data_IF_046276460804
#
_entry.id   IF_046276460804
#
_cell.length_a   1.000
_cell.length_b   1.000
_cell.length_c   1.000
_cell.angle_alpha   90.00
_cell.angle_beta   90.00
_cell.angle_gamma   90.00
#
_symmetry.space_group_name_H-M   'P 1'
#
loop_
_entity.id
_entity.type
_entity.pdbx_description
1 polymer ?
#
# COMPACT_ATOMS: atom_id res chain seq x y z
N UNK A 1 3.35 -44.80 -43.45
CA UNK A 1 2.78 -44.00 -42.41
C UNK A 1 3.77 -43.54 -41.27
N UNK A 2 4.79 -44.38 -41.06
CA UNK A 2 5.63 -44.17 -39.46
C UNK A 2 6.77 -43.02 -39.91
N UNK A 3 7.01 -42.73 -41.23
CA UNK A 3 8.18 -41.55 -41.47
C UNK A 3 7.21 -40.49 -41.53
N UNK A 4 6.07 -40.43 -41.64
CA UNK A 4 5.11 -38.89 -41.53
C UNK A 4 5.35 -38.68 -40.27
N UNK A 5 4.47 -39.68 -39.82
CA UNK A 5 4.88 -39.78 -38.45
C UNK A 5 6.04 -39.00 -37.13
N UNK A 6 7.08 -39.54 -37.58
CA UNK A 6 8.70 -38.81 -37.55
C UNK A 6 8.69 -37.55 -37.59
N UNK A 7 8.46 -37.09 -38.62
CA UNK A 7 8.77 -35.70 -39.13
C UNK A 7 7.56 -34.56 -38.42
N UNK A 8 6.48 -35.43 -38.36
CA UNK A 8 5.60 -34.14 -37.61
C UNK A 8 6.24 -34.37 -36.08
N UNK A 9 6.26 -35.38 -35.23
CA UNK A 9 7.47 -35.31 -33.94
C UNK A 9 8.47 -34.38 -34.17
N UNK A 10 9.14 -34.85 -35.15
CA UNK A 10 10.45 -33.59 -35.26
C UNK A 10 10.12 -31.88 -35.45
N UNK A 11 9.45 -31.72 -36.69
CA UNK A 11 8.87 -30.49 -36.57
C UNK A 11 8.14 -29.88 -35.12
N UNK A 12 7.66 -30.33 -34.80
CA UNK A 12 6.60 -30.19 -33.05
C UNK A 12 8.34 -29.83 -32.61
N UNK A 13 8.57 -30.53 -31.96
CA UNK A 13 10.07 -30.69 -30.76
C UNK A 13 10.76 -29.90 -31.28
N UNK A 14 10.95 -29.24 -32.69
CA UNK A 14 12.13 -28.26 -33.36
C UNK A 14 11.29 -26.67 -32.50
N UNK A 15 9.84 -26.58 -33.19
CA UNK A 15 9.07 -25.20 -32.82
C UNK A 15 9.11 -25.34 -31.14
N UNK A 16 8.95 -26.14 -30.70
CA UNK A 16 8.90 -26.17 -29.22
C UNK A 16 9.96 -25.66 -28.45
N UNK A 17 11.57 -26.55 -29.02
CA UNK A 17 12.59 -25.82 -28.62
C UNK A 17 12.69 -24.69 -29.09
N UNK A 18 12.65 -24.04 -30.36
CA UNK A 18 12.57 -22.51 -30.70
C UNK A 18 11.83 -21.71 -30.10
N UNK A 19 10.72 -22.11 -29.13
CA UNK A 19 9.79 -21.34 -28.75
C UNK A 19 10.50 -21.05 -26.92
N UNK A 20 10.99 -22.59 -26.67
CA UNK A 20 11.71 -22.34 -25.38
C UNK A 20 12.85 -21.42 -25.50
N UNK A 21 13.80 -21.70 -26.34
CA UNK A 21 15.10 -20.47 -26.47
C UNK A 21 14.46 -19.35 -26.63
N UNK A 22 13.41 -18.81 -27.59
CA UNK A 22 13.28 -17.50 -27.30
C UNK A 22 12.63 -16.80 -25.75
N UNK A 23 11.81 -18.26 -25.19
CA UNK A 23 11.29 -17.53 -23.82
C UNK A 23 12.41 -17.03 -23.17
N UNK A 24 13.24 -18.39 -23.18
CA UNK A 24 14.35 -18.09 -22.38
C UNK A 24 15.57 -16.92 -22.21
N UNK A 25 15.33 -16.25 -23.69
CA UNK A 25 16.48 -15.84 -24.65
C UNK A 25 15.53 -14.32 -25.47
N UNK A 26 14.89 -13.65 -24.01
CA UNK A 26 14.06 -12.48 -25.01
C UNK A 26 15.15 -11.28 -25.52
N UNK A 27 14.45 -11.16 -26.88
CA UNK A 27 14.97 -9.83 -27.63
C UNK A 27 15.37 -8.64 -26.62
N UNK A 28 16.51 -8.23 -27.28
CA UNK A 28 17.31 -6.83 -26.55
C UNK A 28 18.28 -6.09 -27.39
N UNK A 29 18.26 -4.98 -27.22
CA UNK A 29 18.86 -4.25 -28.03
C UNK A 29 20.18 -4.11 -27.64
N UNK A 30 20.36 -4.67 -26.63
CA UNK A 30 21.84 -4.76 -25.63
C UNK A 30 21.83 -5.71 -24.76
N UNK A 31 22.46 -6.07 -23.68
CA UNK A 31 23.00 -6.90 -22.29
C UNK A 31 21.97 -6.60 -21.39
N UNK A 32 20.80 -8.26 -21.51
CA UNK A 32 19.96 -7.67 -20.76
C UNK A 32 20.50 -8.23 -19.28
N UNK A 33 20.06 -7.27 -17.78
CA UNK A 33 20.23 -7.51 -16.42
C UNK A 33 20.11 -9.55 -16.30
N UNK A 34 21.64 -10.05 -15.49
CA UNK A 34 21.40 -11.35 -15.43
C UNK A 34 20.05 -11.69 -14.97
N UNK A 35 19.81 -13.15 -14.90
CA UNK A 35 18.51 -13.63 -14.46
C UNK A 35 18.01 -14.54 -15.24
N UNK A 36 16.81 -15.41 -14.68
CA UNK A 36 15.86 -16.12 -15.56
C UNK A 36 14.53 -16.16 -15.51
N UNK A 37 13.87 -16.30 -16.46
CA UNK A 37 12.60 -16.13 -17.21
C UNK A 37 12.00 -17.55 -16.63
N UNK A 38 12.35 -18.27 -16.02
CA UNK A 38 11.57 -19.29 -15.18
C UNK A 38 10.86 -20.17 -15.72
N UNK A 39 9.78 -20.98 -15.82
CA UNK A 39 8.40 -21.60 -16.73
C UNK A 39 7.87 -20.76 -17.82
N UNK A 40 7.25 -21.16 -18.70
CA UNK A 40 7.01 -20.89 -19.64
C UNK A 40 5.25 -20.19 -18.88
N UNK A 41 4.64 -19.07 -19.68
CA UNK A 41 3.51 -18.57 -19.64
C UNK A 41 3.72 -17.90 -17.68
N UNK A 42 4.28 -19.14 -16.66
CA UNK A 42 3.98 -18.22 -15.23
C UNK A 42 5.23 -18.01 -14.78
N UNK A 43 6.51 -17.97 -15.39
CA UNK A 43 7.41 -17.43 -15.12
C UNK A 43 8.20 -18.24 -13.77
N UNK A 44 8.75 -17.17 -12.78
CA UNK A 44 9.25 -17.39 -11.97
C UNK A 44 8.14 -17.24 -10.53
N UNK A 45 7.04 -16.91 -10.96
CA UNK A 45 5.32 -16.63 -10.26
C UNK A 45 5.39 -17.06 -8.96
N UNK A 46 5.56 -18.88 -9.25
CA UNK A 46 5.28 -19.76 -7.99
C UNK A 46 5.68 -19.23 -6.89
N UNK A 47 7.53 -19.17 -7.10
CA UNK A 47 8.46 -18.67 -5.95
C UNK A 47 8.29 -17.25 -5.37
N UNK A 48 7.47 -16.06 -6.05
CA UNK A 48 7.36 -15.53 -5.27
C UNK A 48 6.05 -15.40 -4.66
N UNK A 49 4.88 -15.98 -4.55
CA UNK A 49 3.82 -16.68 -4.09
C UNK A 49 3.95 -17.32 -2.88
N UNK A 50 5.18 -18.30 -2.64
CA UNK A 50 5.88 -18.90 -1.68
C UNK A 50 6.06 -17.83 -0.24
N UNK A 51 5.05 -18.51 0.73
CA UNK A 51 4.52 -17.55 1.85
C UNK A 51 5.79 -17.60 2.68
N UNK A 52 6.56 -16.17 3.45
CA UNK A 52 7.54 -15.99 3.95
C UNK A 52 7.27 -15.10 5.20
N UNK A 53 7.44 -15.93 5.90
CA UNK A 53 6.98 -16.04 7.61
C UNK A 53 8.38 -15.13 8.33
N UNK A 54 8.08 -14.16 7.88
CA UNK A 54 9.49 -12.76 8.49
C UNK A 54 9.15 -11.68 7.58
N UNK A 55 9.70 -10.53 8.54
CA UNK A 55 9.82 -9.42 7.75
C UNK A 55 11.10 -8.84 7.33
N UNK A 56 11.59 -9.87 7.12
CA UNK A 56 12.97 -9.96 6.14
C UNK A 56 12.29 -9.97 4.85
N UNK A 57 13.34 -9.33 4.00
CA UNK A 57 13.40 -9.60 2.37
C UNK A 57 12.51 -10.86 1.68
N UNK A 58 12.04 -11.07 0.91
CA UNK A 58 11.41 -11.56 0.50
C UNK A 58 12.54 -13.03 -0.26
N UNK A 59 12.69 -14.68 -0.13
CA UNK A 59 13.49 -15.35 -0.28
C UNK A 59 13.77 -15.35 -1.76
N UNK A 60 12.83 -15.21 -2.42
CA UNK A 60 12.80 -15.16 -3.88
C UNK A 60 13.46 -13.87 -4.23
N UNK A 61 13.23 -13.12 -3.53
CA UNK A 61 14.06 -11.59 -4.14
C UNK A 61 15.73 -11.81 -3.59
N UNK A 62 15.60 -11.74 -2.40
CA UNK A 62 16.74 -12.04 -1.26
C UNK A 62 17.96 -12.91 -2.50
N UNK A 63 17.73 -14.01 -2.69
CA UNK A 63 18.60 -15.25 -3.54
C UNK A 63 18.72 -15.06 -4.54
N UNK A 64 18.12 -13.79 -5.14
CA UNK A 64 18.33 -13.91 -6.73
C UNK A 64 19.63 -12.32 -6.10
N UNK A 65 18.93 -11.68 -5.74
CA UNK A 65 20.37 -10.78 -4.95
C UNK A 65 21.48 -11.38 -4.98
N UNK A 66 21.70 -12.14 -4.23
CA UNK A 66 23.18 -13.20 -3.87
C UNK A 66 23.64 -13.22 -5.34
N UNK A 67 23.01 -14.25 -5.94
CA UNK A 67 22.81 -15.12 -7.46
C UNK A 67 23.29 -13.92 -8.27
N UNK A 68 22.91 -12.90 -8.32
CA UNK A 68 22.63 -12.32 -10.03
C UNK A 68 22.86 -10.55 -9.80
N UNK A 69 22.95 -9.98 -8.51
CA UNK A 69 23.35 -8.92 -7.96
C UNK A 69 22.07 -8.01 -7.88
N UNK A 70 22.61 -6.83 -7.74
CA UNK A 70 20.98 -5.82 -7.27
C UNK A 70 20.37 -5.27 -8.24
N UNK A 71 20.52 -5.59 -9.56
CA UNK A 71 19.71 -5.57 -11.05
C UNK A 71 19.47 -6.85 -11.63
N UNK A 72 18.40 -7.56 -11.72
CA UNK A 72 18.47 -8.52 -12.42
C UNK A 72 17.50 -9.00 -13.15
N UNK A 73 17.13 -9.78 -13.85
CA UNK A 73 16.15 -10.03 -14.83
C UNK A 73 14.91 -11.16 -14.45
N UNK A 74 14.11 -11.54 -14.77
CA UNK A 74 12.70 -12.27 -14.14
C UNK A 74 11.86 -12.16 -15.15
N UNK A 75 10.49 -13.31 -14.78
CA UNK A 75 9.16 -13.28 -15.46
C UNK A 75 8.36 -13.42 -14.54
N UNK A 76 7.48 -12.24 -14.19
CA UNK A 76 6.38 -12.37 -13.41
C UNK A 76 4.53 -12.58 -13.95
N UNK A 77 3.89 -13.72 -14.34
CA UNK A 77 3.11 -13.63 -14.51
C UNK A 77 2.82 -13.57 -16.14
N UNK A 78 3.78 -14.53 -16.38
CA UNK A 78 4.11 -14.35 -18.00
C UNK A 78 4.97 -12.88 -18.68
N UNK A 79 5.12 -11.73 -17.82
CA UNK A 79 5.39 -10.64 -18.02
C UNK A 79 7.29 -11.19 -17.80
N UNK A 80 8.33 -9.84 -18.49
CA UNK A 80 9.33 -10.18 -18.33
C UNK A 80 9.36 -8.92 -17.69
N UNK A 81 10.46 -8.70 -16.46
CA UNK A 81 10.36 -7.73 -15.49
C UNK A 81 11.72 -7.81 -15.04
N UNK A 82 12.40 -6.62 -15.36
CA UNK A 82 13.68 -6.35 -13.94
C UNK A 82 12.98 -6.02 -12.69
N UNK A 83 13.65 -6.70 -11.96
CA UNK A 83 13.48 -6.47 -10.42
C UNK A 83 15.38 -5.54 -9.74
N UNK A 84 14.98 -4.05 -9.33
CA UNK A 84 15.77 -3.45 -8.59
C UNK A 84 15.65 -3.54 -6.91
N UNK A 85 17.09 -3.82 -6.72
CA UNK A 85 17.47 -3.47 -5.33
C UNK A 85 18.61 -2.38 -5.44
N UNK A 86 18.80 -1.58 -6.30
CA UNK A 86 20.03 -0.45 -6.65
C UNK A 86 19.60 0.16 -6.35
N UNK A 87 20.24 1.31 -5.10
CA UNK A 87 19.92 2.44 -4.60
C UNK A 87 20.10 3.73 -5.55
N UNK A 88 21.00 3.54 -6.50
CA UNK A 88 21.42 4.53 -7.85
C UNK A 88 20.40 4.31 -8.89
N UNK A 89 19.56 3.02 -9.15
CA UNK A 89 19.09 2.96 -10.31
C UNK A 89 17.61 2.89 -9.77
N UNK A 90 17.21 3.05 -8.49
CA UNK A 90 16.11 2.98 -8.24
C UNK A 90 15.78 4.56 -7.94
N UNK A 91 17.02 5.37 -7.75
CA UNK A 91 16.92 7.07 -7.72
C UNK A 91 16.36 7.60 -8.85
N UNK A 92 17.15 7.32 -9.67
CA UNK A 92 17.21 7.47 -11.45
C UNK A 92 16.01 7.31 -11.85
N UNK A 93 15.26 6.06 -11.11
CA UNK A 93 13.90 5.84 -11.72
C UNK A 93 12.75 6.58 -11.84
N UNK A 94 12.86 6.72 -10.50
CA UNK A 94 11.74 7.90 -9.99
C UNK A 94 11.58 9.52 -10.10
N UNK A 95 13.24 9.03 -10.93
CA UNK A 95 13.14 10.99 -11.22
C UNK A 95 12.85 10.83 -12.84
N UNK A 96 12.12 9.65 -13.28
CA UNK A 96 12.44 9.18 -14.62
C UNK A 96 10.77 9.31 -15.60
N UNK A 97 9.67 9.53 -14.79
CA UNK A 97 8.36 9.32 -14.57
C UNK A 97 7.49 9.99 -15.76
N UNK A 98 7.08 9.80 -16.51
CA UNK A 98 6.34 10.49 -17.65
C UNK A 98 7.54 10.74 -19.09
N UNK A 99 8.84 10.21 -18.63
CA UNK A 99 10.16 10.14 -19.70
C UNK A 99 10.67 8.72 -20.46
N UNK A 100 11.22 8.07 -18.97
CA UNK A 100 11.77 6.96 -19.51
C UNK A 100 10.67 5.76 -18.76
N UNK A 101 10.10 6.09 -17.66
CA UNK A 101 8.89 4.92 -16.96
C UNK A 101 7.24 5.74 -16.96
N UNK A 102 6.98 4.97 -16.77
CA UNK A 102 5.34 5.18 -16.18
C UNK A 102 4.85 4.02 -15.10
N UNK A 103 3.93 4.48 -14.52
CA UNK A 103 3.34 4.10 -13.44
C UNK A 103 2.47 2.73 -14.35
N UNK A 104 2.98 1.11 -13.56
CA UNK A 104 2.61 0.50 -14.33
C UNK A 104 2.02 -0.41 -12.77
N UNK A 105 0.82 -1.65 -13.06
CA UNK A 105 0.30 -2.54 -12.76
C UNK A 105 -0.04 -3.46 -13.74
N UNK A 106 -0.07 -5.08 -12.60
CA UNK A 106 -0.43 -6.20 -13.55
C UNK A 106 -1.55 -5.74 -13.73
N UNK A 107 -1.78 -6.89 -15.26
CA UNK A 107 -3.50 -6.42 -16.02
C UNK A 107 -4.79 -6.20 -14.80
N UNK A 108 -4.83 -7.73 -14.09
CA UNK A 108 -5.77 -7.86 -13.13
C UNK A 108 -6.02 -6.23 -11.80
N UNK A 109 -4.99 -5.63 -11.84
CA UNK A 109 -5.12 -4.15 -11.37
C UNK A 109 -5.71 -3.02 -12.25
N UNK A 110 -4.76 -3.13 -13.64
CA UNK A 110 -5.22 -2.55 -14.60
C UNK A 110 -7.25 -2.35 -14.52
N UNK A 111 -7.50 -3.78 -15.20
CA UNK A 111 -8.72 -3.67 -15.16
C UNK A 111 -9.31 -3.40 -13.70
N UNK A 112 -9.64 -3.90 -12.67
CA UNK A 112 -9.88 -3.28 -11.16
C UNK A 112 -10.20 -1.94 -11.25
N UNK A 113 -9.15 -1.54 -11.33
CA UNK A 113 -9.61 0.38 -10.95
C UNK A 113 -9.41 1.05 -12.48
N UNK A 114 -9.85 0.38 -13.64
CA UNK A 114 -9.66 1.18 -15.04
C UNK A 114 -8.59 2.15 -14.88
N UNK A 115 -7.46 1.47 -15.10
CA UNK A 115 -6.55 2.02 -15.26
C UNK A 115 -5.92 1.74 -16.98
N UNK A 116 -6.46 1.40 -17.75
CA UNK A 116 -6.23 1.90 -19.18
C UNK A 116 -6.91 2.62 -20.18
N UNK A 117 -6.28 3.37 -21.16
CA UNK A 117 -6.79 3.91 -21.89
C UNK A 117 -5.90 5.51 -21.64
N UNK A 118 -6.71 6.56 -22.22
CA UNK A 118 -5.72 8.07 -22.16
C UNK A 118 -6.29 8.48 -21.11
N UNK A 119 -7.42 8.47 -20.58
CA UNK A 119 -8.33 8.85 -19.23
C UNK A 119 -7.78 8.28 -18.05
N UNK A 120 -6.87 7.24 -18.12
CA UNK A 120 -6.48 6.44 -16.79
C UNK A 120 -6.00 7.09 -15.69
N UNK A 121 -6.62 7.40 -14.12
CA UNK A 121 -6.37 7.59 -13.30
C UNK A 121 -4.75 7.85 -12.73
N UNK A 122 -4.31 6.94 -13.52
CA UNK A 122 -2.33 6.91 -13.48
C UNK A 122 -1.99 7.30 -14.71
N UNK A 123 -2.07 7.87 -15.72
CA UNK A 123 -1.98 8.97 -16.58
C UNK A 123 -0.42 9.62 -16.09
N UNK A 124 0.31 9.93 -16.53
CA UNK A 124 1.10 11.32 -16.12
C UNK A 124 0.62 12.71 -16.70
N UNK A 125 1.25 13.54 -16.16
CA UNK A 125 1.12 15.11 -16.60
C UNK A 125 0.02 15.65 -15.86
N UNK A 126 -0.87 16.07 -16.89
CA UNK A 126 -1.86 17.12 -15.88
C UNK A 126 -3.24 16.73 -15.15
N UNK A 127 -3.32 15.12 -16.07
CA UNK A 127 -4.06 13.74 -14.91
C UNK A 127 -3.49 13.57 -13.77
N UNK A 128 -2.72 13.31 -13.89
CA UNK A 128 -1.48 13.06 -12.49
C UNK A 128 -1.47 13.87 -11.46
N UNK A 129 -1.33 15.65 -12.05
CA UNK A 129 -1.03 16.94 -11.46
C UNK A 129 -2.77 17.11 -10.36
N UNK A 130 -4.05 17.13 -11.35
CA UNK A 130 -5.18 16.84 -10.98
C UNK A 130 -5.03 16.23 -9.51
N UNK A 131 -5.49 14.46 -9.80
CA UNK A 131 -5.84 13.39 -8.93
C UNK A 131 -4.54 14.07 -8.12
N UNK A 132 -3.33 14.16 -7.91
CA UNK A 132 -2.57 14.38 -6.54
C UNK A 132 -3.20 15.43 -6.13
N UNK A 133 -2.87 16.53 -6.55
CA UNK A 133 -3.62 18.01 -6.17
C UNK A 133 -4.40 17.96 -5.52
N UNK A 134 -5.89 17.42 -5.62
CA UNK A 134 -7.42 17.12 -5.45
C UNK A 134 -6.91 15.87 -3.88
N UNK A 135 -6.19 15.24 -3.80
CA UNK A 135 -5.99 14.38 -2.62
C UNK A 135 -5.19 15.25 -1.65
N UNK A 136 -3.96 16.27 -2.08
CA UNK A 136 -3.23 16.91 -1.13
C UNK A 136 -3.99 18.39 -0.50
N UNK A 137 -4.84 18.55 -1.01
CA UNK A 137 -6.47 19.95 -0.76
C UNK A 137 -6.67 19.20 0.23
N UNK A 138 -7.33 17.60 0.05
CA UNK A 138 -8.49 17.27 0.88
C UNK A 138 -7.72 16.91 1.99
N UNK A 139 -6.34 15.95 1.90
CA UNK A 139 -5.46 15.16 2.89
C UNK A 139 -4.32 15.70 3.38
N UNK A 140 -3.70 16.82 3.12
CA UNK A 140 -2.80 17.35 3.15
C UNK A 140 -2.72 17.96 4.14
N UNK A 141 -1.34 18.72 4.74
CA UNK A 141 -1.18 19.50 5.83
C UNK A 141 -2.28 20.65 6.60
N UNK A 142 -2.31 21.04 5.53
CA UNK A 142 -3.59 22.52 5.56
C UNK A 142 -4.83 21.97 6.13
N UNK A 143 -5.38 20.70 5.41
CA UNK A 143 -6.62 20.07 6.00
C UNK A 143 -6.41 18.85 7.25
N UNK A 144 -5.06 18.65 7.60
CA UNK A 144 -4.93 17.60 8.57
C UNK A 144 -4.96 19.32 10.06
N UNK A 145 -4.23 20.02 9.66
CA UNK A 145 -3.99 21.01 10.71
C UNK A 145 -5.49 21.57 11.20
N UNK A 146 -6.22 21.53 10.16
CA UNK A 146 -7.70 22.44 10.53
C UNK A 146 -8.77 21.86 10.90
N UNK A 147 -8.45 20.07 10.26
CA UNK A 147 -9.99 19.68 10.36
C UNK A 147 -9.55 18.33 10.90
N UNK A 148 -8.73 17.56 9.87
CA UNK A 148 -8.72 16.35 9.84
C UNK A 148 -8.38 15.39 11.01
N UNK A 149 -7.25 15.97 11.94
CA UNK A 149 -6.91 15.79 12.84
C UNK A 149 -7.73 15.75 14.03
N UNK A 150 -8.63 16.52 14.04
CA UNK A 150 -9.65 16.49 15.53
C UNK A 150 -10.61 15.15 15.10
N UNK A 151 -10.61 14.86 13.38
CA UNK A 151 -11.99 13.96 12.88
C UNK A 151 -11.42 12.69 12.95
N UNK A 152 -9.81 12.29 13.00
CA UNK A 152 -9.25 11.54 12.99
C UNK A 152 -9.22 10.69 14.68
N UNK A 153 -9.29 11.60 15.17
CA UNK A 153 -9.31 11.72 17.17
C UNK A 153 -10.66 11.01 17.13
N UNK A 154 -11.83 11.60 17.24
CA UNK A 154 -13.06 11.24 17.08
C UNK A 154 -13.21 9.80 16.69
N UNK A 155 -12.58 9.43 15.58
CA UNK A 155 -13.32 8.28 14.51
C UNK A 155 -12.31 7.03 15.33
N UNK A 156 -11.27 7.52 15.94
CA UNK A 156 -10.25 6.62 16.67
C UNK A 156 -10.76 6.06 18.02
N UNK A 157 -11.09 7.42 18.69
CA UNK A 157 -11.73 7.27 20.06
C UNK A 157 -12.95 6.42 19.85
N UNK A 158 -13.64 6.89 18.99
CA UNK A 158 -15.20 5.80 19.27
C UNK A 158 -14.83 4.37 18.60
N UNK A 159 -13.75 4.05 17.56
CA UNK A 159 -13.70 2.81 17.48
C UNK A 159 -12.76 2.02 18.36
N UNK A 160 -12.14 2.57 19.14
CA UNK A 160 -11.21 2.01 20.46
C UNK A 160 -12.30 1.62 21.47
N UNK A 161 -13.20 2.36 21.73
CA UNK A 161 -14.41 2.53 22.73
C UNK A 161 -14.82 1.21 22.62
N UNK A 162 -15.42 0.65 21.37
CA UNK A 162 -16.08 -0.22 20.98
C UNK A 162 -15.27 -1.40 21.24
N UNK A 163 -14.49 -1.38 20.60
CA UNK A 163 -13.42 -2.31 20.76
C UNK A 163 -13.01 -2.68 22.75
N UNK A 164 -13.17 -2.19 23.62
CA UNK A 164 -13.09 -2.59 25.09
C UNK A 164 -13.97 -3.37 25.52
N UNK A 165 -15.63 -2.80 24.53
CA UNK A 165 -16.62 -3.62 24.88
C UNK A 165 -17.13 -5.11 24.69
N UNK A 166 -16.00 -5.48 22.76
CA UNK A 166 -16.53 -6.22 22.79
C UNK A 166 -15.72 -7.63 23.15
N UNK A 167 -14.99 -7.48 23.96
CA UNK A 167 -13.89 -8.53 24.78
C UNK A 167 -12.88 -8.54 23.44
N UNK A 168 -12.72 -10.22 23.08
CA UNK A 168 -11.46 -10.07 22.10
C UNK A 168 -12.40 -9.73 20.53
N UNK A 169 -10.68 -9.13 20.01
CA UNK A 169 -11.17 -8.74 19.02
C UNK A 169 -10.03 -9.10 17.64
N UNK A 170 -10.26 -9.05 16.04
CA UNK A 170 -8.96 -9.06 15.27
C UNK A 170 -9.37 -7.64 14.95
N UNK A 171 -7.72 -7.31 15.83
CA UNK A 171 -7.10 -6.15 15.46
C UNK A 171 -6.71 -5.63 13.73
N UNK A 172 -6.89 -6.70 12.46
CA UNK A 172 -6.74 -6.57 11.51
C UNK A 172 -7.92 -6.06 10.97
N UNK A 173 -9.15 -6.64 10.85
CA UNK A 173 -10.45 -6.50 10.74
C UNK A 173 -10.95 -4.95 11.10
N UNK A 174 -10.85 -4.57 12.57
CA UNK A 174 -11.36 -4.00 13.22
C UNK A 174 -10.46 -2.65 12.72
N UNK A 175 -9.12 -2.54 12.65
CA UNK A 175 -8.54 -1.38 12.26
C UNK A 175 -8.75 -1.14 10.73
N UNK A 176 -8.99 -2.24 9.96
CA UNK A 176 -9.98 -1.99 8.65
C UNK A 176 -11.19 -1.00 8.70
N UNK A 177 -11.89 -1.27 9.58
CA UNK A 177 -12.93 -1.37 9.45
C UNK A 177 -13.29 0.48 9.90
N UNK A 178 -11.98 0.54 11.43
CA UNK A 178 -11.63 2.45 11.86
C UNK A 178 -11.41 3.05 10.55
N UNK A 179 -10.28 2.59 9.76
CA UNK A 179 -9.95 3.42 8.57
C UNK A 179 -10.75 3.50 7.18
N UNK A 180 -11.95 2.00 6.99
CA UNK A 180 -12.69 2.16 6.02
C UNK A 180 -13.94 3.59 6.57
N UNK A 181 -14.39 3.93 7.54
CA UNK A 181 -15.27 4.99 8.05
C UNK A 181 -14.39 5.64 7.85
N UNK A 182 -13.63 6.27 8.37
CA UNK A 182 -12.77 7.95 8.15
C UNK A 182 -12.46 8.04 6.71
N UNK A 183 -12.11 6.60 5.82
CA UNK A 183 -11.97 6.99 4.17
C UNK A 183 -13.30 7.37 3.34
N UNK A 184 -14.33 6.64 3.91
CA UNK A 184 -15.40 6.76 2.60
C UNK A 184 -16.48 7.83 3.49
N UNK A 185 -16.20 8.44 4.97
CA UNK A 185 -16.53 10.08 4.86
C UNK A 185 -15.89 10.77 4.44
N UNK A 186 -14.92 10.66 4.24
CA UNK A 186 -13.69 11.80 3.63
C UNK A 186 -13.82 11.77 1.71
N UNK A 187 -13.94 10.54 2.04
CA UNK A 187 -13.78 10.69 0.01
C UNK A 187 -15.38 10.45 -0.34
N UNK A 188 -16.52 9.90 0.10
CA UNK A 188 -17.69 10.27 -0.86
C UNK A 188 -18.93 10.76 0.51
N UNK A 189 -18.61 10.83 1.63
CA UNK A 189 -19.83 11.56 2.56
C UNK A 189 -20.32 10.49 3.21
N UNK A 190 -19.90 8.97 3.36
CA UNK A 190 -20.98 8.31 3.77
C UNK A 190 -20.84 7.96 5.28
N UNK A 191 -22.34 8.38 5.81
CA UNK A 191 -22.54 8.50 7.08
C UNK A 191 -23.06 7.25 7.63
N UNK A 192 -22.21 6.46 8.61
CA UNK A 192 -22.32 5.16 8.96
C UNK A 192 -23.35 4.83 9.98
N UNK A 193 -23.47 6.28 10.70
CA UNK A 193 -24.36 6.05 11.56
C UNK A 193 -26.26 6.32 11.19
N UNK A 194 -26.04 6.69 10.10
CA UNK A 194 -27.80 6.68 9.25
C UNK A 194 -27.60 5.49 8.45
N UNK A 195 -26.49 4.06 8.34
CA UNK A 195 -26.76 3.53 7.10
C UNK A 195 -26.60 2.15 7.97
N UNK A 196 -27.46 1.38 7.42
CA UNK A 196 -27.33 -0.33 7.80
C UNK A 196 -26.61 -0.98 6.94
N UNK A 197 -26.19 -0.55 5.38
CA UNK A 197 -26.07 -1.20 4.32
C UNK A 197 -24.76 -2.30 4.14
N UNK A 198 -24.26 -2.84 5.13
CA UNK A 198 -22.65 -3.10 5.10
C UNK A 198 -21.53 -3.12 4.52
N UNK A 199 -21.68 -1.56 4.23
CA UNK A 199 -20.59 -0.76 3.24
C UNK A 199 -19.26 -1.63 3.52
N UNK A 200 -19.04 -1.53 4.84
CA UNK A 200 -17.46 -1.65 5.69
C UNK A 200 -17.22 -3.19 5.17
N UNK A 201 -18.26 -4.63 5.45
CA UNK A 201 -18.01 -5.63 4.73
C UNK A 201 -17.40 -5.68 3.34
N UNK A 202 -18.37 -5.00 2.39
CA UNK A 202 -17.96 -4.66 1.08
C UNK A 202 -16.79 -4.23 0.51
N UNK A 203 -16.25 -3.21 0.87
CA UNK A 203 -15.26 -2.74 1.39
C UNK A 203 -14.23 -3.57 1.76
N UNK A 204 -14.30 -4.30 2.51
CA UNK A 204 -13.47 -5.70 3.48
C UNK A 204 -13.50 -6.41 2.13
N UNK A 205 -14.29 -7.16 2.18
CA UNK A 205 -14.12 -8.24 1.03
C UNK A 205 -13.29 -7.69 -0.34
N UNK A 206 -13.59 -6.24 -0.80
CA UNK A 206 -13.02 -5.68 -2.38
C UNK A 206 -11.85 -5.80 -1.68
N UNK A 207 -11.30 -5.29 -0.52
CA UNK A 207 -9.67 -5.26 -0.32
C UNK A 207 -9.00 -6.43 -0.10
N UNK A 208 -9.63 -7.25 0.30
CA UNK A 208 -8.68 -8.70 0.91
C UNK A 208 -9.34 -9.96 -0.44
N UNK A 209 -9.91 -9.58 -1.66
CA UNK A 209 -10.11 -10.03 -2.43
C UNK A 209 -9.62 -9.68 -3.54
N UNK A 210 -8.58 -8.53 -3.78
CA UNK A 210 -7.94 -7.72 -4.58
C UNK A 210 -6.54 -8.61 -4.63
N UNK A 211 -6.40 -9.39 -3.34
CA UNK A 211 -5.20 -10.04 -3.51
C UNK A 211 -4.86 -11.20 -3.71
N UNK A 212 -5.97 -11.67 -4.10
CA UNK A 212 -6.31 -13.23 -4.05
C UNK A 212 -6.20 -13.31 -5.93
N UNK A 213 -6.09 -14.72 -6.19
CA UNK A 213 -5.73 -15.39 -7.16
C UNK A 213 -6.58 -14.92 -8.52
N UNK A 214 -6.70 -14.43 -9.28
CA UNK A 214 -7.36 -13.35 -10.75
C UNK A 214 -8.38 -14.45 -11.29
N UNK A 215 -8.58 -15.36 -10.33
CA UNK A 215 -9.77 -16.36 -11.13
C UNK A 215 -11.48 -15.72 -10.38
N UNK A 216 -11.38 -15.13 -12.16
CA UNK A 216 -13.51 -14.72 -11.69
C UNK A 216 -14.45 -15.84 -11.94
N UNK A 217 -14.34 -17.10 -10.85
CA UNK A 217 -15.57 -17.54 -11.37
C UNK A 217 -16.29 -17.62 -9.95
N UNK A 218 -18.02 -17.85 -9.72
CA UNK A 218 -18.52 -18.60 -8.92
C UNK A 218 -17.94 -19.12 -7.42
N UNK A 219 -18.07 -18.21 -6.02
CA UNK A 219 -17.62 -19.17 -5.36
C UNK A 219 -15.91 -18.95 -5.12
N UNK A 220 -15.14 -18.02 -6.30
CA UNK A 220 -13.46 -17.69 -5.54
C UNK A 220 -13.68 -16.24 -5.00
N UNK A 221 -12.58 -16.37 -4.14
CA UNK A 221 -12.52 -14.59 -3.38
C UNK A 221 -12.06 -13.71 -4.92
N UNK A 222 -11.62 -13.51 -5.55
CA UNK A 222 -11.24 -12.82 -6.59
C UNK A 222 -13.15 -12.59 -7.43
N UNK A 223 -13.78 -13.64 -7.33
CA UNK A 223 -15.57 -13.29 -7.83
C UNK A 223 -15.78 -12.40 -6.90
N UNK A 224 -16.21 -12.66 -5.75
CA UNK A 224 -16.82 -12.08 -4.61
C UNK A 224 -16.09 -10.90 -4.67
N UNK A 225 -15.09 -10.52 -4.87
CA UNK A 225 -14.57 -9.26 -4.97
C UNK A 225 -14.72 -8.12 -5.82
N UNK A 226 -14.85 -8.77 -6.99
CA UNK A 226 -15.36 -7.94 -8.40
C UNK A 226 -16.57 -7.90 -7.78
N UNK A 227 -17.72 -8.50 -7.54
CA UNK A 227 -18.84 -8.19 -6.57
C UNK A 227 -19.03 -6.96 -6.05
N UNK A 228 -18.44 -6.87 -5.00
CA UNK A 228 -18.12 -6.08 -3.93
C UNK A 228 -17.61 -4.96 -4.45
N UNK A 229 -16.75 -4.87 -5.37
CA UNK A 229 -16.09 -3.63 -6.38
C UNK A 229 -17.87 -3.12 -6.91
N UNK A 230 -18.35 -3.82 -7.68
CA UNK A 230 -19.75 -3.01 -8.45
C UNK A 230 -20.55 -2.80 -7.65
N UNK A 231 -20.68 -3.24 -6.41
CA UNK A 231 -21.15 -2.92 -5.20
C UNK A 231 -20.81 -1.25 -4.55
N UNK A 232 -19.69 -1.11 -4.43
CA UNK A 232 -19.52 -0.74 -4.39
C UNK A 232 -19.27 1.05 -4.86
N UNK A 233 -18.57 1.03 -6.01
CA UNK A 233 -18.62 1.53 -7.39
C UNK A 233 -20.07 2.23 -7.56
N UNK A 234 -21.66 1.25 -7.67
CA UNK A 234 -22.67 2.15 -7.15
C UNK A 234 -23.00 2.80 -6.38
N UNK A 235 -22.76 2.56 -5.09
CA UNK A 235 -22.93 3.28 -3.86
C UNK A 235 -22.61 4.89 -4.05
N UNK A 236 -20.91 4.62 -4.60
CA UNK A 236 -19.99 6.18 -5.05
C UNK A 236 -21.29 6.66 -6.04
N UNK A 237 -21.43 5.93 -7.25
CA UNK A 237 -22.17 6.61 -8.27
C UNK A 237 -23.63 7.16 -7.68
N UNK A 238 -24.07 6.65 -6.81
CA UNK A 238 -25.50 7.20 -6.22
C UNK A 238 -24.91 8.75 -5.53
N UNK A 239 -23.88 8.48 -4.97
CA UNK A 239 -23.44 9.83 -4.01
C UNK A 239 -23.36 10.67 -5.03
N UNK A 240 -22.60 10.75 -6.38
CA UNK A 240 -21.75 11.43 -7.23
C UNK A 240 -23.07 12.05 -8.04
N UNK A 241 -24.36 11.21 -8.16
CA UNK A 241 -25.29 11.92 -8.44
C UNK A 241 -26.05 12.83 -7.55
N UNK A 242 -26.33 12.47 -6.12
CA UNK A 242 -26.95 13.07 -5.32
C UNK A 242 -26.12 14.82 -5.10
N UNK A 243 -25.25 14.36 -5.42
CA UNK A 243 -24.14 15.55 -5.08
C UNK A 243 -24.04 16.79 -6.25
N UNK A 244 -24.25 15.83 -7.84
CA UNK A 244 -24.40 16.56 -8.91
C UNK A 244 -26.23 17.49 -9.24
N UNK A 245 -26.88 16.70 -8.49
CA UNK A 245 -28.18 16.96 -8.38
C UNK A 245 -29.34 18.62 -7.07
N UNK A 246 -27.89 18.46 -5.90
CA UNK A 246 -28.13 19.20 -5.49
C UNK A 246 -26.17 19.67 -4.71
N UNK A 247 -26.10 20.84 -5.32
CA UNK A 247 -24.58 20.90 -5.28
C UNK A 247 -24.36 22.26 -3.88
N UNK A 248 -25.28 22.20 -4.06
CA UNK A 248 -25.11 23.68 -2.79
C UNK A 248 -25.37 22.76 -1.32
N UNK A 249 -25.37 21.73 -1.30
CA UNK A 249 -25.39 20.81 0.02
C UNK A 249 -24.04 20.17 0.24
N UNK A 250 -22.88 21.13 0.43
CA UNK A 250 -21.59 20.70 0.69
C UNK A 250 -21.74 19.51 1.69
N UNK A 251 -20.64 18.83 1.98
CA UNK A 251 -20.02 17.79 2.83
C UNK A 251 -18.82 17.75 3.29
N UNK A 252 -17.93 18.54 2.89
CA UNK A 252 -16.61 18.91 2.25
C UNK A 252 -15.44 17.41 2.41
N UNK A 253 -15.84 17.05 1.52
CA UNK A 253 -15.41 15.50 1.09
C UNK A 253 -14.92 15.58 -0.67
N UNK A 254 -14.08 14.59 -1.26
CA UNK A 254 -13.66 14.42 -2.39
C UNK A 254 -14.68 14.85 -2.96
N UNK A 255 -16.15 14.20 -3.42
CA UNK A 255 -17.14 14.83 -4.33
C UNK A 255 -17.32 15.67 -4.44
N UNK A 256 -17.25 16.76 -3.69
CA UNK A 256 -17.85 17.96 -3.39
C UNK A 256 -16.86 18.53 -4.17
N UNK A 257 -15.43 18.62 -4.55
CA UNK A 257 -14.14 18.29 -5.48
C UNK A 257 -14.11 18.53 -6.52
N UNK A 258 -14.42 17.32 -6.86
CA UNK A 258 -14.64 16.52 -7.88
C UNK A 258 -16.05 17.28 -8.82
N UNK A 259 -17.07 17.18 -8.49
CA UNK A 259 -18.17 17.81 -9.08
C UNK A 259 -18.35 19.61 -9.95
N UNK A 260 -17.34 19.89 -9.23
CA UNK A 260 -17.24 21.34 -9.39
C UNK A 260 -16.27 21.54 -10.67
N UNK A 261 -15.23 20.23 -10.60
CA UNK A 261 -14.43 20.00 -12.39
C UNK A 261 -15.12 18.85 -13.23
N UNK A 262 -16.46 18.57 -12.85
CA UNK A 262 -16.97 17.64 -13.44
C UNK A 262 -17.09 18.22 -15.01
N UNK A 263 -16.99 17.58 -16.22
CA UNK A 263 -16.75 17.75 -17.48
C UNK A 263 -16.22 19.21 -17.96
N UNK A 264 -15.39 19.22 -17.33
CA UNK A 264 -14.14 20.60 -17.40
C UNK A 264 -13.02 20.31 -18.23
N UNK A 265 -12.35 19.11 -18.09
CA UNK A 265 -11.72 18.32 -19.35
C UNK A 265 -12.42 16.89 -19.77
N UNK A 266 -11.79 16.21 -20.52
CA UNK A 266 -11.85 15.29 -20.79
C UNK A 266 -11.77 13.87 -20.33
N UNK A 267 -11.19 13.90 -18.93
CA UNK A 267 -11.26 12.91 -18.44
C UNK A 267 -11.49 13.03 -16.88
N UNK A 268 -12.11 13.60 -16.96
CA UNK A 268 -12.75 14.37 -15.59
C UNK A 268 -14.24 14.00 -15.62
N UNK A 269 -14.71 12.32 -16.08
CA UNK A 269 -16.59 12.01 -15.96
C UNK A 269 -16.50 11.16 -15.07
N UNK A 270 -17.69 11.07 -14.74
CA UNK A 270 -18.17 10.37 -13.80
C UNK A 270 -17.67 9.04 -13.20
N UNK A 271 -17.40 8.33 -14.35
CA UNK A 271 -16.58 7.09 -14.20
C UNK A 271 -14.79 7.01 -13.77
N UNK A 272 -14.63 8.35 -14.31
CA UNK A 272 -13.13 8.65 -13.79
C UNK A 272 -13.19 8.57 -12.06
N UNK A 273 -14.49 9.83 -11.80
CA UNK A 273 -14.21 10.10 -10.20
C UNK A 273 -14.88 8.69 -9.70
N UNK A 274 -15.38 8.06 -9.72
CA UNK A 274 -15.54 6.92 -9.11
C UNK A 274 -14.51 6.20 -9.22
N UNK A 275 -13.62 5.70 -10.12
CA UNK A 275 -12.16 4.62 -10.08
C UNK A 275 -11.34 5.46 -9.41
N UNK A 276 -11.16 6.80 -9.33
CA UNK A 276 -10.38 7.63 -8.51
C UNK A 276 -10.66 7.52 -6.90
N UNK A 277 -11.97 7.42 -6.64
CA UNK A 277 -12.44 6.59 -5.12
C UNK A 277 -12.05 5.90 -4.77
N UNK A 278 -12.89 4.70 -5.48
CA UNK A 278 -12.48 3.31 -5.24
C UNK A 278 -11.09 3.37 -4.80
N UNK A 279 -9.95 3.57 -5.58
CA UNK A 279 -8.30 3.12 -5.70
C UNK A 279 -7.81 3.94 -4.15
N UNK A 280 -8.58 5.65 -4.43
CA UNK A 280 -8.72 5.41 -2.89
C UNK A 280 -8.57 5.40 -1.93
N UNK A 281 -10.11 4.36 -2.34
CA UNK A 281 -10.40 3.80 -0.30
C UNK A 281 -9.31 2.65 -0.22
N UNK A 282 -9.33 1.74 -1.13
CA UNK A 282 -8.51 0.90 -1.76
C UNK A 282 -6.75 1.37 -0.57
N UNK A 283 -6.18 2.49 -0.91
CA UNK A 283 -4.89 2.65 -1.10
C UNK A 283 -5.02 3.23 -0.01
N UNK A 284 -5.84 3.86 0.93
CA UNK A 284 -6.05 3.89 1.86
C UNK A 284 -6.20 3.03 3.73
N UNK A 285 -7.34 2.05 3.15
CA UNK A 285 -7.56 0.82 4.03
C UNK A 285 -6.59 0.04 4.33
N UNK A 286 -6.23 -0.48 3.31
CA UNK A 286 -5.27 -1.63 3.37
C UNK A 286 -3.88 -1.14 3.88
N UNK A 287 -3.33 -0.07 3.83
CA UNK A 287 -1.83 0.01 4.52
C UNK A 287 -1.76 0.58 5.69
N UNK A 288 -2.95 1.42 6.02
CA UNK A 288 -2.88 2.22 7.85
C UNK A 288 -2.93 1.03 8.48
N UNK A 289 -4.48 0.05 8.40
CA UNK A 289 -4.59 -1.18 9.23
C UNK A 289 -3.83 -1.94 8.65
N UNK A 290 -2.63 -2.13 7.93
CA UNK A 290 -1.39 -3.72 8.54
C UNK A 290 -0.47 -2.63 9.04
N UNK A 291 -0.19 -1.63 9.48
CA UNK A 291 0.86 -0.86 9.92
C UNK A 291 0.24 -0.62 11.29
N UNK A 292 -0.78 -0.37 11.46
CA UNK A 292 -1.75 -0.61 12.88
C UNK A 292 -1.44 -2.07 13.41
N UNK A 293 -1.83 -3.07 12.39
CA UNK A 293 -2.20 -4.69 13.16
C UNK A 293 -0.35 -4.85 13.49
N UNK A 294 0.57 -4.38 12.38
CA UNK A 294 2.01 -4.90 13.02
C UNK A 294 2.37 -4.23 13.69
N UNK A 295 1.79 -3.03 14.29
CA UNK A 295 1.90 -2.45 15.96
C UNK A 295 1.72 -3.52 17.23
N UNK A 296 1.00 -3.83 17.14
CA UNK A 296 0.61 -4.73 18.47
C UNK A 296 0.94 -5.75 18.36
N UNK A 297 1.61 -6.48 17.11
CA UNK A 297 2.36 -7.79 17.21
C UNK A 297 3.95 -7.10 17.73
N UNK A 298 4.66 -5.88 17.37
CA UNK A 298 5.58 -5.47 17.51
C UNK A 298 5.66 -5.42 18.91
N UNK A 299 4.38 -4.31 19.87
CA UNK A 299 4.65 -4.03 20.42
C UNK A 299 4.48 -5.48 21.98
N UNK A 300 3.59 -6.19 21.53
CA UNK A 300 3.62 -7.30 22.15
C UNK A 300 4.87 -8.09 22.61
N UNK A 301 5.84 -8.11 21.67
CA UNK A 301 7.34 -8.45 21.83
C UNK A 301 8.16 -7.50 22.26
N UNK A 302 7.79 -6.76 22.39
CA UNK A 302 8.68 -5.03 23.03
C UNK A 302 7.90 -4.41 23.60
N UNK A 303 7.46 -4.47 24.91
CA UNK A 303 6.55 -4.10 25.71
C UNK A 303 6.77 -2.61 26.36
N UNK A 304 9.08 -2.83 26.95
CA UNK A 304 9.41 -1.26 26.76
C UNK A 304 8.89 0.03 25.89
N UNK A 305 8.65 -0.24 24.70
CA UNK A 305 8.37 0.54 23.49
C UNK A 305 6.98 1.13 24.14
N UNK A 306 6.15 0.19 24.31
CA UNK A 306 4.55 0.83 25.05
C UNK A 306 5.17 2.13 26.21
N UNK A 307 6.00 1.57 27.32
CA UNK A 307 6.09 2.17 28.56
C UNK A 307 6.97 3.63 27.85
N UNK A 308 7.92 3.33 26.64
CA UNK A 308 8.17 5.32 25.91
C UNK A 308 7.00 5.73 25.47
N UNK A 309 6.42 5.55 24.59
CA UNK A 309 4.94 5.81 24.16
C UNK A 309 4.03 6.30 25.59
N UNK A 310 3.69 5.71 26.54
CA UNK A 310 3.26 5.89 27.54
C UNK A 310 3.68 7.16 28.58
N UNK A 311 5.10 7.61 28.49
CA UNK A 311 5.99 8.10 28.93
C UNK A 311 5.91 9.90 28.45
N UNK A 312 5.94 9.66 26.87
CA UNK A 312 5.86 11.10 26.19
C UNK A 312 4.50 11.42 26.18
N UNK A 313 3.37 10.12 26.20
CA UNK A 313 1.93 10.87 26.07
C UNK A 313 1.35 11.63 27.61
N UNK A 314 2.17 11.13 28.43
CA UNK A 314 1.83 11.30 29.92
C UNK A 314 2.20 12.87 30.01
N UNK A 315 3.55 12.99 29.73
CA UNK A 315 3.82 14.00 29.60
C UNK A 315 3.19 15.54 29.14
N UNK A 316 2.53 14.91 28.00
CA UNK A 316 1.75 15.65 26.97
C UNK A 316 0.46 15.94 27.59
N UNK A 317 -0.04 15.02 27.79
CA UNK A 317 -1.61 15.13 28.58
C UNK A 317 -1.19 16.05 29.97
N UNK A 318 -0.19 16.12 30.40
CA UNK A 318 0.10 17.11 31.82
C UNK A 318 0.25 18.62 31.81
N UNK A 319 0.88 18.78 30.15
CA UNK A 319 1.05 20.12 29.53
C UNK A 319 -0.36 20.84 29.62
N UNK A 320 -1.43 20.02 29.43
CA UNK A 320 -2.89 19.99 29.00
C UNK A 320 -3.28 21.44 29.99
N UNK A 321 -3.98 22.45 29.58
CA UNK A 321 -5.33 23.15 30.61
C UNK A 321 -6.45 21.73 30.72
N UNK A 322 -6.75 21.94 29.46
CA UNK A 322 -7.80 20.96 29.66
C UNK A 322 -7.78 19.49 28.44
N UNK A 323 -7.43 18.30 29.55
CA UNK A 323 -7.15 17.47 29.26
C UNK A 323 -8.17 16.64 28.14
N UNK A 324 -9.47 16.80 27.95
CA UNK A 324 -10.57 16.63 27.36
C UNK A 324 -10.25 17.58 26.22
N UNK A 325 -9.68 18.60 25.75
CA UNK A 325 -9.31 19.32 24.70
C UNK A 325 -8.74 18.20 23.37
N UNK A 326 -9.30 18.28 22.03
CA UNK A 326 -8.82 17.88 21.35
C UNK A 326 -7.44 17.68 20.82
N UNK A 327 -6.77 16.70 20.45
CA UNK A 327 -5.31 16.67 19.69
C UNK A 327 -4.79 17.56 18.97
N UNK A 328 -4.01 19.04 19.45
CA UNK A 328 -3.65 20.20 18.27
C UNK A 328 -2.57 19.56 17.52
N UNK A 329 -2.35 20.82 16.81
CA UNK A 329 -1.33 20.13 15.60
C UNK A 329 -0.10 20.55 16.11
N UNK A 330 0.35 21.40 16.98
CA UNK A 330 1.57 21.75 17.59
C UNK A 330 1.85 20.33 18.71
N UNK A 331 1.22 19.63 19.59
CA UNK A 331 1.44 18.28 20.15
C UNK A 331 1.19 17.46 19.24
N UNK A 332 0.85 16.71 18.63
CA UNK A 332 1.38 15.97 16.77
C UNK A 332 2.46 16.30 16.65
N UNK A 333 3.04 17.35 16.09
CA UNK A 333 4.40 17.64 15.68
C UNK A 333 5.65 17.53 17.27
N UNK A 334 4.97 16.99 18.42
CA UNK A 334 5.89 17.20 19.05
C UNK A 334 6.22 15.99 19.37
N UNK A 335 5.33 15.11 19.33
CA UNK A 335 5.56 13.29 19.64
C UNK A 335 7.02 12.98 19.07
N UNK A 336 7.29 13.02 19.37
CA UNK A 336 8.91 12.62 18.77
C UNK A 336 9.63 11.40 18.99
N UNK A 337 8.95 10.53 20.15
CA UNK A 337 9.14 8.88 20.27
C UNK A 337 8.06 7.85 19.47
N UNK A 338 6.81 9.14 19.92
CA UNK A 338 6.00 8.23 18.69
C UNK A 338 6.26 8.21 17.30
N UNK A 339 6.70 9.47 16.75
CA UNK A 339 7.26 9.01 15.48
C UNK A 339 8.56 8.66 15.03
N UNK A 340 9.35 8.24 15.73
CA UNK A 340 10.07 6.88 16.01
C UNK A 340 9.97 5.46 15.87
N UNK A 341 8.54 5.09 16.86
CA UNK A 341 8.06 4.11 16.60
C UNK A 341 7.11 3.94 15.29
N UNK A 342 6.73 4.86 14.77
CA UNK A 342 6.24 4.56 13.41
C UNK A 342 6.50 4.88 12.42
N UNK A 343 8.09 5.55 12.34
CA UNK A 343 9.06 5.21 11.08
C UNK A 343 9.55 3.59 11.45
N UNK A 344 9.86 2.96 12.43
CA UNK A 344 10.28 1.44 12.92
C UNK A 344 9.28 0.55 12.63
N UNK A 345 8.48 0.72 12.44
CA UNK A 345 7.06 0.10 12.15
C UNK A 345 6.76 -0.09 10.64
N UNK A 346 6.93 1.29 9.93
CA UNK A 346 6.82 1.66 8.63
C UNK A 346 8.18 0.87 8.19
N UNK A 347 9.32 0.86 8.47
CA UNK A 347 10.75 0.63 8.10
C UNK A 347 10.96 -1.15 8.12
N UNK A 348 9.98 -1.90 8.99
CA UNK A 348 9.41 -3.13 9.13
C UNK A 348 8.48 -3.63 8.20
N UNK A 349 7.71 -3.17 8.02
CA UNK A 349 6.31 -3.22 7.33
C UNK A 349 6.34 -3.55 6.02
N UNK A 350 6.73 -2.56 5.13
CA UNK A 350 7.29 -2.91 3.67
C UNK A 350 5.55 -3.34 3.29
N UNK A 351 4.65 -2.68 3.47
CA UNK A 351 3.15 -3.67 3.12
C UNK A 351 3.29 -4.16 1.54
N UNK A 352 3.93 -3.04 0.68
CA UNK A 352 4.02 -3.65 -0.86
C UNK A 352 5.37 -4.28 -0.86
N UNK A 353 5.40 -5.64 -1.95
CA UNK A 353 6.83 -6.06 -2.00
C UNK A 353 7.75 -5.31 -3.19
N UNK A 354 7.00 -4.05 -3.42
CA UNK A 354 7.94 -3.04 -4.33
C UNK A 354 7.10 -1.84 -5.08
N UNK A 355 7.46 -1.23 -5.83
CA UNK A 355 6.72 -0.34 -6.70
C UNK A 355 6.85 -0.57 -7.72
N UNK A 356 6.26 -0.69 -8.54
CA UNK A 356 5.93 -0.84 -10.52
C UNK A 356 6.03 0.24 -11.43
N UNK A 357 6.43 -0.14 -12.55
CA UNK A 357 6.81 0.84 -13.43
C UNK A 357 6.72 -0.18 -14.65
N UNK A 358 6.62 0.45 -16.02
CA UNK A 358 7.12 0.42 -17.26
C UNK A 358 8.04 1.06 -17.79
N UNK A 359 8.75 0.50 -18.68
CA UNK A 359 9.92 1.47 -19.56
C UNK A 359 8.96 2.13 -20.78
N UNK A 360 9.31 2.52 -21.02
CA UNK A 360 8.65 3.65 -22.24
C UNK A 360 9.62 3.75 -23.13
N UNK A 361 10.69 3.47 -23.19
CA UNK A 361 12.48 3.41 -23.86
C UNK A 361 13.49 2.45 -23.49
N UNK A 362 13.96 2.09 -24.29
CA UNK A 362 15.36 0.83 -23.95
C UNK A 362 16.14 2.14 -22.47
N UNK A 363 16.90 1.46 -21.61
CA UNK A 363 17.28 2.21 -20.13
C UNK A 363 18.52 1.26 -20.04
N UNK A 364 19.68 2.17 -20.64
CA UNK A 364 21.09 1.65 -19.98
C UNK A 364 21.83 2.06 -18.64
N UNK A 365 22.07 1.31 -18.67
CA UNK A 365 22.40 1.10 -16.87
C UNK A 365 23.86 0.05 -16.57
N UNK A 366 24.98 0.15 -16.26
CA UNK A 366 25.89 -0.15 -15.76
C UNK A 366 26.44 -1.77 -16.93
N UNK A 367 26.24 -1.08 -17.69
CA UNK A 367 26.61 -1.88 -19.21
C UNK A 367 25.01 -3.28 -19.22
N UNK A 368 23.93 -2.71 -18.88
CA UNK A 368 22.90 -3.59 -18.89
C UNK A 368 21.92 -2.82 -19.93
N UNK A 369 21.45 -3.50 -20.86
CA UNK A 369 20.14 -2.92 -21.59
C UNK A 369 18.82 -3.03 -20.72
N UNK A 370 17.62 -2.75 -20.31
CA UNK A 370 16.24 -2.78 -19.50
C UNK A 370 15.36 -2.27 -21.00
N UNK A 371 14.91 -3.43 -21.71
CA UNK A 371 14.47 -3.19 -22.93
C UNK A 371 13.10 -2.02 -22.84
N UNK A 372 12.31 -1.67 -23.84
CA UNK A 372 11.25 -0.80 -23.74
C UNK A 372 9.82 -1.80 -23.57
N UNK A 373 9.17 -1.63 -23.19
CA UNK A 373 7.55 -2.11 -22.30
C UNK A 373 8.05 -3.29 -21.32
N UNK A 374 9.49 -3.43 -20.96
CA UNK A 374 9.33 -4.55 -19.72
C UNK A 374 8.92 -3.76 -18.41
N UNK A 375 8.17 -4.40 -17.41
CA UNK A 375 8.46 -4.23 -16.36
C UNK A 375 9.49 -4.08 -15.57
N UNK A 376 9.40 -2.72 -14.66
CA UNK A 376 10.45 -3.00 -13.45
C UNK A 376 9.74 -3.04 -12.13
N UNK A 377 10.41 -3.88 -11.25
CA UNK A 377 9.50 -3.99 -10.38
C UNK A 377 10.70 -3.21 -9.13
N UNK A 378 10.72 -1.83 -8.31
CA UNK A 378 11.74 -1.17 -7.45
C UNK A 378 11.51 -1.48 -6.06
N UNK A 379 12.50 -2.30 -5.58
CA UNK A 379 12.28 -2.92 -4.13
C UNK A 379 13.33 -1.89 -2.84
N UNK A 380 12.33 -1.56 -2.90
CA UNK A 380 12.74 -0.35 -1.46
C UNK A 380 12.99 -0.90 0.22
N UNK A 381 12.38 -1.56 -0.12
CA UNK A 381 12.77 -2.41 1.36
C UNK A 381 14.01 -2.88 1.79
N UNK A 382 14.93 -3.16 0.03
CA UNK A 382 16.24 -3.54 0.77
C UNK A 382 17.07 -2.53 0.96
N UNK A 383 17.04 -1.06 1.05
CA UNK A 383 17.19 0.27 1.72
C UNK A 383 16.97 0.05 3.03
N UNK A 384 15.72 -0.43 3.53
CA UNK A 384 15.24 -0.06 4.65
C UNK A 384 16.00 -1.41 5.21
N UNK A 385 16.31 -2.14 5.12
CA UNK A 385 16.88 -3.55 6.12
C UNK A 385 18.21 -3.42 5.56
N UNK A 386 18.75 -2.40 5.13
CA UNK A 386 20.43 -2.27 4.90
C UNK A 386 21.42 -2.13 6.03
N UNK A 387 22.30 -3.48 6.14
CA UNK A 387 22.53 -2.87 7.58
C UNK A 387 23.87 -2.39 8.21
N UNK A 388 24.40 -1.72 6.89
CA UNK A 388 25.17 -0.77 6.98
C UNK A 388 24.70 0.71 7.29
N UNK A 389 23.14 0.82 7.49
CA UNK A 389 22.86 2.06 7.79
C UNK A 389 21.77 1.53 8.99
N UNK A 390 21.06 0.76 8.99
CA UNK A 390 20.07 0.23 10.29
C UNK A 390 20.91 -1.07 10.72
N UNK A 391 22.10 -0.91 12.08
CA UNK A 391 22.50 -1.91 12.81
C UNK A 391 21.74 -3.03 12.90
N UNK A 392 21.53 -4.06 12.95
CA UNK A 392 20.65 -5.20 13.46
C UNK A 392 19.35 -5.05 12.60
N UNK A 393 19.16 -5.23 11.32
CA UNK A 393 18.18 -4.27 10.84
C UNK A 393 17.12 -4.73 10.70
N UNK A 394 16.34 -5.86 11.49
CA UNK A 394 15.13 -7.10 11.68
C UNK A 394 14.79 -6.65 13.16
N UNK A 395 15.78 -6.47 13.85
CA UNK A 395 15.62 -5.72 15.62
C UNK A 395 14.73 -4.61 15.38
N UNK A 396 13.33 -4.86 15.23
CA UNK A 396 12.65 -3.29 16.03
C UNK A 396 13.20 -2.62 17.09
N UNK A 397 13.55 -1.66 16.90
CA UNK A 397 14.29 -0.88 17.85
C UNK A 397 13.96 0.84 17.26
N UNK A 398 12.78 1.53 18.12
CA UNK A 398 12.62 2.71 17.62
C UNK A 398 13.62 3.84 17.94
N UNK A 399 14.45 3.26 19.29
CA UNK A 399 15.41 4.56 19.74
C UNK A 399 16.51 4.74 18.76
N UNK A 400 16.81 4.17 17.76
CA UNK A 400 17.73 3.72 16.60
C UNK A 400 17.71 5.38 15.85
N UNK A 401 16.15 6.05 15.83
CA UNK A 401 15.73 6.95 14.81
C UNK A 401 17.07 8.17 15.72
N UNK A 402 17.09 8.46 17.00
CA UNK A 402 17.48 9.39 17.30
C UNK A 402 18.94 9.45 17.12
N UNK A 403 19.71 8.56 16.52
CA UNK A 403 21.63 8.58 16.43
C UNK A 403 21.34 8.30 14.36
N UNK A 404 20.44 8.40 13.74
CA UNK A 404 20.51 8.97 12.22
C UNK A 404 20.36 9.49 11.76
N UNK A 405 21.48 10.42 11.36
CA UNK A 405 21.22 11.59 10.33
C UNK A 405 19.77 11.47 9.75
N UNK A 406 19.23 12.85 9.37
CA UNK A 406 18.20 12.70 8.47
C UNK A 406 18.56 12.99 7.19
N UNK A 407 19.51 12.98 6.45
CA UNK A 407 20.26 12.89 4.95
C UNK A 407 20.20 11.61 4.89
N UNK A 408 20.63 10.76 6.04
CA UNK A 408 20.89 9.25 5.90
C UNK A 408 19.60 8.76 5.78
N UNK A 409 18.44 9.21 6.77
CA UNK A 409 17.34 8.34 6.59
C UNK A 409 16.58 8.84 5.32
N UNK A 410 16.59 10.39 4.95
CA UNK A 410 15.72 10.27 3.28
C UNK A 410 15.95 9.36 2.76
N UNK A 411 17.86 9.18 2.16
CA UNK A 411 18.15 8.18 1.32
C UNK A 411 17.59 6.39 1.26
N UNK A 412 17.75 6.29 2.49
CA UNK A 412 17.61 5.15 3.35
C UNK A 412 15.91 4.57 3.22
N UNK A 413 15.30 5.54 4.17
CA UNK A 413 13.89 5.26 4.21
C UNK A 413 12.93 5.68 3.25
N UNK A 414 12.34 5.01 2.41
CA UNK A 414 11.26 5.27 1.59
C UNK A 414 10.64 4.37 1.65
N UNK A 415 9.20 4.20 2.84
CA UNK A 415 8.04 3.80 3.03
C UNK A 415 6.73 4.17 1.99
N UNK A 416 7.22 5.22 1.60
CA UNK A 416 6.17 5.92 1.07
C UNK A 416 6.35 6.37 -0.81
N UNK A 417 7.67 5.54 -0.75
CA UNK A 417 8.27 6.24 -2.22
C UNK A 417 9.30 6.90 -2.66
N UNK A 418 9.21 7.10 -3.74
CA UNK A 418 9.86 8.92 -3.95
C UNK A 418 9.69 9.40 -5.32
N UNK A 419 10.39 10.42 -5.79
CA UNK A 419 9.74 11.40 -6.92
C UNK A 419 8.23 11.97 -7.02
N UNK A 420 7.92 12.19 -8.58
CA UNK A 420 6.78 12.91 -8.64
C UNK A 420 5.70 11.91 -8.11
N UNK A 421 5.82 10.77 -8.26
CA UNK A 421 4.62 9.45 -7.69
C UNK A 421 5.20 9.12 -5.77
N UNK A 422 5.64 9.87 -5.36
CA UNK A 422 5.76 9.88 -3.95
C UNK A 422 4.23 9.56 -3.09
N UNK A 423 4.00 8.91 -2.27
CA UNK A 423 2.58 8.16 -1.63
C UNK A 423 1.80 10.00 -1.10
N UNK A 424 0.87 10.36 -1.89
CA UNK A 424 -0.16 11.71 -1.52
C UNK A 424 -0.71 11.93 -0.24
N UNK A 425 -0.93 10.66 0.28
CA UNK A 425 -1.31 10.22 1.83
C UNK A 425 -0.26 9.92 2.79
N UNK A 426 1.06 10.25 2.73
CA UNK A 426 2.15 10.39 3.40
C UNK A 426 1.94 10.63 5.06
N UNK A 427 1.06 12.09 5.08
CA UNK A 427 0.94 12.76 5.94
C UNK A 427 -0.22 12.76 6.80
N UNK A 428 -1.46 12.16 6.06
CA UNK A 428 -2.67 11.57 6.54
C UNK A 428 -2.02 9.74 7.45
N UNK A 429 -1.31 9.42 6.49
CA UNK A 429 -1.05 7.66 7.52
C UNK A 429 -0.27 8.07 8.46
N UNK A 430 1.04 8.99 8.28
CA UNK A 430 1.26 9.47 10.00
C UNK A 430 0.49 9.67 11.18
N UNK A 431 -0.19 10.51 10.56
CA UNK A 431 -1.08 11.90 11.34
C UNK A 431 -2.41 10.59 12.10
N UNK A 432 -2.58 9.82 11.12
CA UNK A 432 -4.09 8.81 11.33
C UNK A 432 -2.94 7.89 12.72
N UNK A 433 -2.12 7.44 12.35
CA UNK A 433 -1.27 5.93 13.29
C UNK A 433 -0.80 7.09 14.27
N UNK A 434 -0.41 8.29 14.61
CA UNK A 434 0.24 9.27 15.64
C UNK A 434 -1.27 9.14 16.64
N UNK A 435 -2.50 9.32 16.19
CA UNK A 435 -3.54 9.94 17.03
C UNK A 435 -4.12 8.11 17.88
N UNK A 436 -4.18 7.06 16.76
CA UNK A 436 -3.93 6.23 17.09
C UNK A 436 -3.21 5.60 18.17
N UNK A 437 -1.93 5.78 18.17
CA UNK A 437 -0.71 5.72 19.21
C UNK A 437 -1.78 6.61 20.30
N UNK A 438 -1.62 7.43 20.16
CA UNK A 438 -1.80 8.85 21.39
C UNK A 438 -3.34 8.06 21.89
N UNK A 439 -4.54 7.91 21.67
CA UNK A 439 -5.67 7.29 21.85
C UNK A 439 -5.25 5.95 23.06
N UNK A 440 -4.64 5.26 22.35
CA UNK A 440 -4.45 3.61 22.51
C UNK A 440 -3.95 3.56 23.77
N UNK A 441 -2.46 4.80 24.33
CA UNK A 441 -1.75 4.42 25.21
C UNK A 441 -2.20 5.23 26.17
N UNK A 442 -2.78 6.67 25.95
CA UNK A 442 -2.90 7.36 26.82
C UNK A 442 -4.25 6.70 27.91
N UNK A 443 -5.42 6.11 27.17
CA UNK A 443 -6.37 5.94 27.80
C UNK A 443 -6.88 3.97 28.02
N UNK A 444 -5.87 3.64 27.48
CA UNK A 444 -7.21 2.06 26.86
C UNK A 444 -5.43 1.12 27.70
N UNK A 445 -5.02 -0.10 28.10
CA UNK A 445 -4.61 -1.04 28.05
C UNK A 445 -5.05 -2.10 26.99
N UNK A 446 -4.12 -3.17 26.47
CA UNK A 446 -4.53 -4.27 25.45
C UNK A 446 -3.55 -5.33 26.18
N UNK A 447 -4.11 -6.64 25.32
CA UNK A 447 -3.29 -7.63 25.36
C UNK A 447 -3.35 -8.47 24.17
N UNK A 448 -2.39 -9.35 23.71
CA UNK A 448 -2.30 -9.99 23.10
C UNK A 448 -3.17 -11.50 23.18
N UNK A 449 -4.02 -11.92 22.42
CA UNK A 449 -4.77 -13.08 23.06
C UNK A 449 -4.25 -14.85 22.10
N UNK A 450 -3.92 -14.21 20.77
CA UNK A 450 -3.46 -15.52 19.68
C UNK A 450 -3.25 -14.69 18.55
N UNK A 451 -2.26 -15.43 17.46
CA UNK A 451 -2.32 -14.85 16.29
C UNK A 451 -0.97 -13.78 16.17
N UNK A 452 -0.73 -13.27 14.99
CA UNK A 452 0.04 -11.96 14.90
C UNK A 452 1.40 -12.71 14.33
N UNK A 453 1.34 -14.33 13.45
CA UNK A 453 2.31 -14.59 12.51
C UNK A 453 2.05 -13.69 10.97
N UNK A 454 3.14 -13.40 10.80
CA UNK A 454 3.30 -12.31 9.55
C UNK A 454 3.46 -13.42 8.69
N UNK A 455 2.89 -13.02 7.20
CA UNK A 455 3.38 -13.42 6.27
C UNK A 455 3.09 -12.54 5.36
N UNK A 456 4.21 -12.74 3.95
CA UNK A 456 4.81 -12.29 3.02
C UNK A 456 4.35 -13.15 1.25
N UNK A 457 3.04 -12.68 0.96
CA UNK A 457 2.38 -13.58 -0.16
C UNK A 457 1.90 -13.09 -1.41
N UNK A 458 2.53 -11.65 -2.25
CA UNK A 458 3.78 -10.93 -1.75
C UNK A 458 3.36 -10.01 -0.72
N UNK A 459 2.41 -9.36 -0.55
CA UNK A 459 2.28 -8.10 0.66
C UNK A 459 1.94 -8.74 2.16
N UNK A 460 2.46 -8.26 2.94
CA UNK A 460 2.98 -8.09 4.14
C UNK A 460 1.21 -8.52 4.66
N UNK A 461 0.99 -9.69 5.24
CA UNK A 461 -0.40 -10.08 5.70
C UNK A 461 -0.67 -10.74 7.52
N UNK A 462 -1.52 -11.20 7.81
CA UNK A 462 -1.67 -11.94 9.52
C UNK A 462 -2.45 -13.41 8.19
N UNK A 463 -1.62 -14.66 8.51
CA UNK A 463 -2.68 -15.37 8.18
C UNK A 463 -3.89 -15.73 9.24
N UNK A 464 -3.00 -15.81 10.32
CA UNK A 464 -4.48 -16.44 11.84
C UNK A 464 -4.81 -15.12 12.54
N UNK A 465 -5.15 -13.76 11.61
CA UNK A 465 -5.49 -12.76 12.59
C UNK A 465 -4.37 -12.12 13.09
N UNK A 466 -5.08 -10.91 14.26
CA UNK A 466 -4.19 -10.59 15.39
C UNK A 466 -4.76 -10.16 16.34
N UNK A 467 -5.14 -11.08 17.13
CA UNK A 467 -6.87 -11.05 18.10
C UNK A 467 -6.15 -10.37 19.72
N UNK A 468 -6.51 -9.47 19.63
CA UNK A 468 -6.24 -8.62 21.33
C UNK A 468 -7.52 -8.38 21.76
N UNK A 469 -7.35 -8.30 23.11
CA UNK A 469 -8.46 -7.69 24.15
C UNK A 469 -8.27 -6.76 24.68
N UNK A 470 -8.56 -5.39 24.09
CA UNK A 470 -8.91 -3.98 24.97
C UNK A 470 -9.50 -4.11 26.19
N UNK A 471 -9.17 -2.73 26.72
CA UNK A 471 -10.11 -2.66 28.25
C UNK A 471 -9.28 -0.84 28.78
N UNK A 472 -10.18 -0.35 29.21
CA UNK A 472 -10.28 0.97 29.55
C UNK A 472 -8.96 1.45 30.76
N UNK A 473 -8.16 2.53 31.35
CA UNK A 473 -6.74 2.00 32.41
C UNK A 473 -7.78 2.43 33.21
N UNK A 474 -8.93 2.89 33.61
CA UNK A 474 -9.34 3.27 34.86
C UNK A 474 -11.00 2.95 34.59
N UNK A 475 -11.30 1.64 34.95
CA UNK A 475 -12.71 1.07 34.39
C UNK A 475 -12.71 0.59 36.08
#
# INVERSE_FOLDING_TARGET
>A
MWPIGLCVVAVVTIFISQWLYKWRNPKSNGVLPPGSMGLPFIGETLQLLIPNHSLDLHPFIKKRIEKYGKVFSTNLVGRPMVITADPKLNNYLFQQEGKEVELWYLDTFQKVFGLEGEARPNAVGHIHKYVRGSYLTLFGVDSLRTKLLSEIETTVRTNIHRWSTQGTIDAKKEASNMVAVFAAKNLFGHDFEKSSDGITDTIAGFVQGLMSFPLNIPGTRFHKCMKDKDKLENIIRAKLKERIACPEEKKGDFLDHAVKDLNTDFFLTENFIVSVTVGALFATVESISTAITLSFKLFAEHPWVVEDLVAEHDILLKNRENKESPLTWDEYKSMTVTMHVINEVLRLGNVFPGILRRTLKDINYNGYTIPAGWAIMIVTCTLQLNPNVFKDPLAFNPRRWKDIDPQTASKNFMPFGGGTRQCAGAELAKAFFATFLHVLVSEYKWTKIKGGDVARTPMLQFQDGMYIKVSKKHA
#
